data_IF_609146940974
#
_entry.id   IF_609146940974
#
_cell.length_a   1.000
_cell.length_b   1.000
_cell.length_c   1.000
_cell.angle_alpha   90.00
_cell.angle_beta   90.00
_cell.angle_gamma   90.00
#
_symmetry.space_group_name_H-M   'P 1'
#
loop_
_entity.id
_entity.type
_entity.pdbx_description
1 polymer ?
#
# COMPACT_ATOMS: atom_id res chain seq x y z
N UNK A 1 14.27 -7.93 -14.35
CA UNK A 1 13.44 -6.59 -14.38
C UNK A 1 13.70 -5.42 -14.26
N UNK A 2 13.07 -4.50 -14.75
CA UNK A 2 13.66 -3.57 -14.93
C UNK A 2 13.10 -2.60 -13.86
N UNK A 3 14.37 -1.82 -13.07
CA UNK A 3 14.60 -1.02 -11.89
C UNK A 3 13.76 0.11 -12.31
N UNK A 4 13.01 0.81 -13.68
CA UNK A 4 11.90 1.95 -13.61
C UNK A 4 10.77 1.11 -12.59
N UNK A 5 10.19 0.39 -12.66
CA UNK A 5 8.72 -0.27 -12.56
C UNK A 5 9.01 -0.05 -10.90
N UNK A 6 10.03 -0.74 -10.47
CA UNK A 6 10.01 -0.61 -8.97
C UNK A 6 10.60 1.15 -8.60
N UNK A 7 10.65 1.74 -9.03
CA UNK A 7 11.01 3.57 -9.27
C UNK A 7 9.65 3.90 -9.32
N UNK A 8 8.90 3.60 -10.53
CA UNK A 8 7.39 4.27 -10.69
C UNK A 8 6.89 3.64 -8.93
N UNK A 9 6.99 2.28 -9.02
CA UNK A 9 6.45 1.48 -7.63
C UNK A 9 6.42 2.63 -6.26
N UNK A 10 7.68 2.99 -5.98
CA UNK A 10 8.24 3.56 -4.96
C UNK A 10 7.86 4.90 -5.03
N UNK A 11 7.52 5.40 -6.25
CA UNK A 11 7.24 7.32 -6.40
C UNK A 11 5.76 6.74 -5.84
N UNK A 12 4.73 5.98 -6.24
CA UNK A 12 3.38 5.93 -6.10
C UNK A 12 3.37 5.80 -4.35
N UNK A 13 4.29 4.84 -4.00
CA UNK A 13 3.88 4.89 -2.19
C UNK A 13 4.59 5.56 -1.13
N UNK A 14 5.69 6.47 -1.63
CA UNK A 14 6.62 7.73 -1.12
C UNK A 14 5.74 9.03 -1.40
N UNK A 15 5.13 9.09 -2.11
CA UNK A 15 4.78 10.76 -2.89
C UNK A 15 5.67 11.40 -3.02
N UNK A 16 6.90 10.48 -3.55
CA UNK A 16 8.10 11.17 -4.08
C UNK A 16 8.52 10.75 -5.48
N UNK A 17 9.30 11.43 -5.96
CA UNK A 17 10.22 11.25 -7.00
C UNK A 17 11.02 10.05 -6.60
N UNK A 18 10.65 8.90 -7.02
CA UNK A 18 11.96 7.89 -6.97
C UNK A 18 12.30 7.86 -8.46
N UNK A 19 13.87 7.62 -8.14
CA UNK A 19 14.79 7.81 -9.85
C UNK A 19 14.80 6.17 -9.22
N UNK A 20 15.74 5.72 -10.56
CA UNK A 20 16.90 4.60 -10.36
C UNK A 20 18.03 5.42 -10.16
N UNK A 21 19.08 4.69 -9.92
CA UNK A 21 20.85 4.38 -9.53
C UNK A 21 21.22 5.26 -10.99
N UNK A 22 21.11 4.33 -11.99
CA UNK A 22 21.54 4.53 -13.30
C UNK A 22 21.15 6.05 -13.65
N UNK A 23 20.11 6.34 -13.74
CA UNK A 23 19.38 8.06 -13.82
C UNK A 23 20.27 9.12 -12.75
N UNK A 24 19.88 8.36 -11.76
CA UNK A 24 20.69 9.44 -9.99
C UNK A 24 22.48 9.37 -10.80
N UNK A 25 22.95 8.53 -11.61
CA UNK A 25 24.50 8.34 -11.64
C UNK A 25 24.42 9.41 -13.25
N UNK A 26 23.99 8.96 -13.92
CA UNK A 26 24.08 10.08 -14.99
C UNK A 26 24.00 11.83 -14.76
N UNK A 27 23.79 12.43 -13.72
CA UNK A 27 23.57 13.71 -13.49
C UNK A 27 22.67 14.39 -13.60
N UNK A 28 22.77 15.73 -12.66
CA UNK A 28 21.69 16.20 -12.93
C UNK A 28 20.62 16.37 -12.21
N UNK A 29 21.38 16.13 -10.62
CA UNK A 29 19.76 15.57 -9.90
C UNK A 29 20.77 16.36 -8.61
N UNK A 30 21.24 17.37 -8.50
CA UNK A 30 21.60 18.16 -7.20
C UNK A 30 20.29 17.87 -5.87
N UNK A 31 20.79 17.36 -5.00
CA UNK A 31 19.94 17.37 -3.97
C UNK A 31 18.94 16.41 -3.60
N UNK A 32 19.24 14.97 -4.70
CA UNK A 32 19.09 13.75 -4.06
C UNK A 32 19.13 12.92 -3.59
N UNK A 33 18.54 12.57 -2.68
CA UNK A 33 18.88 11.78 -1.28
C UNK A 33 18.97 10.41 -1.37
N UNK A 34 19.42 9.35 -1.25
CA UNK A 34 19.48 7.89 -1.19
C UNK A 34 17.68 7.22 -0.30
N UNK A 35 17.33 6.99 -1.21
CA UNK A 35 15.82 6.19 0.07
C UNK A 35 16.52 5.36 1.05
N UNK A 36 16.04 5.46 2.08
CA UNK A 36 16.45 4.82 3.37
C UNK A 36 16.35 3.52 3.80
N UNK A 37 17.18 2.85 3.73
CA UNK A 37 17.44 1.62 4.01
C UNK A 37 16.32 0.85 5.18
N UNK A 38 16.44 1.85 5.87
CA UNK A 38 15.89 1.03 7.07
C UNK A 38 14.38 0.15 6.81
N UNK A 39 13.33 1.21 6.05
CA UNK A 39 12.40 1.22 5.64
C UNK A 39 11.76 0.15 4.79
N UNK A 40 13.16 0.03 3.74
CA UNK A 40 13.20 -1.29 2.99
C UNK A 40 13.28 -2.51 3.23
N UNK A 41 14.11 -2.57 4.81
CA UNK A 41 14.89 -3.81 5.29
C UNK A 41 13.47 -4.94 5.27
N UNK A 42 12.38 -4.11 5.78
CA UNK A 42 10.99 -4.88 6.37
C UNK A 42 10.34 -5.78 5.03
N UNK A 43 10.08 -5.17 4.28
CA UNK A 43 9.54 -5.66 2.85
C UNK A 43 10.01 -6.03 1.82
N UNK A 44 9.16 -6.94 1.06
CA UNK A 44 9.53 -7.49 -0.41
C UNK A 44 8.25 -6.60 -0.98
N UNK A 45 8.97 -5.93 -2.03
CA UNK A 45 7.97 -5.12 -2.94
C UNK A 45 7.26 -6.51 -4.26
N UNK A 46 6.00 -6.37 -4.39
CA UNK A 46 5.84 -6.99 -4.98
C UNK A 46 4.43 -6.37 -6.11
N UNK A 47 5.02 -6.00 -7.36
CA UNK A 47 4.44 -5.34 -8.63
C UNK A 47 3.87 -5.91 -9.22
N UNK A 48 2.86 -6.15 -9.57
CA UNK A 48 1.64 -7.17 -10.62
C UNK A 48 1.06 -5.93 -11.33
N UNK A 49 0.96 -6.03 -12.76
CA UNK A 49 0.38 -6.08 -13.81
C UNK A 49 -1.03 -6.38 -13.41
N UNK A 50 -2.02 -5.46 -13.32
CA UNK A 50 -3.41 -5.73 -12.55
C UNK A 50 -3.89 -6.80 -14.30
N UNK A 51 -4.48 -7.76 -13.68
CA UNK A 51 -5.19 -9.17 -15.30
C UNK A 51 -6.14 -8.39 -15.50
N UNK A 52 -6.44 -8.23 -16.41
CA UNK A 52 -7.01 -8.01 -17.72
C UNK A 52 -8.51 -8.63 -17.50
N UNK A 53 -8.15 -9.98 -17.20
CA UNK A 53 -10.03 -10.71 -16.67
C UNK A 53 -10.39 -10.30 -15.38
N UNK A 54 -9.54 -9.69 -14.44
CA UNK A 54 -10.46 -9.06 -12.74
C UNK A 54 -9.91 -7.47 -12.54
N UNK A 55 -10.54 -7.35 -13.96
CA UNK A 55 -10.56 -5.06 -13.96
C UNK A 55 -11.09 -4.56 -13.00
N UNK A 56 -11.16 -4.05 -11.55
CA UNK A 56 -11.91 -3.51 -10.90
C UNK A 56 -12.93 -2.85 -11.87
N UNK A 57 -13.88 -3.06 -12.22
CA UNK A 57 -14.48 -1.97 -12.94
C UNK A 57 -15.00 -1.15 -12.09
N UNK A 58 -14.84 0.49 -12.62
CA UNK A 58 -15.45 1.75 -12.52
C UNK A 58 -16.43 1.31 -11.90
N UNK A 59 -16.90 1.56 -10.97
CA UNK A 59 -18.45 1.86 -10.02
C UNK A 59 -19.09 3.35 -9.99
N UNK A 60 -20.17 3.17 -10.13
CA UNK A 60 -20.78 4.44 -10.31
C UNK A 60 -21.36 4.85 -8.93
N UNK A 61 -20.82 6.32 -8.20
CA UNK A 61 -21.30 6.50 -7.15
C UNK A 61 -21.93 7.46 -6.66
N UNK A 62 -23.09 7.81 -6.19
CA UNK A 62 -23.82 8.88 -6.21
C UNK A 62 -23.37 10.05 -4.73
N UNK A 63 -23.28 10.80 -5.32
CA UNK A 63 -22.95 12.02 -3.92
C UNK A 63 -24.05 12.91 -3.82
N UNK A 64 -24.76 13.19 -2.79
CA UNK A 64 -26.33 13.66 -2.10
C UNK A 64 -25.31 14.80 -1.58
N UNK A 65 -25.59 15.77 -2.53
CA UNK A 65 -25.31 17.21 -1.95
C UNK A 65 -26.53 17.61 -1.20
N UNK A 66 -26.20 19.26 -0.71
CA UNK A 66 -27.26 20.09 0.32
C UNK A 66 -28.10 20.37 -0.10
N UNK A 67 -28.38 20.70 -1.55
CA UNK A 67 -29.56 20.78 -2.13
C UNK A 67 -30.79 19.67 -2.58
N UNK A 68 -30.03 18.24 -2.04
CA UNK A 68 -30.49 17.09 -2.75
C UNK A 68 -30.47 16.50 -4.01
N UNK A 69 -29.42 17.22 -4.61
CA UNK A 69 -28.74 16.97 -6.04
C UNK A 69 -27.88 15.90 -5.74
N UNK A 70 -28.22 14.86 -6.50
CA UNK A 70 -27.42 13.85 -6.67
C UNK A 70 -26.66 14.08 -7.72
N UNK A 71 -25.11 13.75 -7.28
CA UNK A 71 -24.26 13.84 -8.75
C UNK A 71 -23.61 12.22 -8.55
N UNK A 72 -23.80 11.81 -9.92
CA UNK A 72 -22.87 10.33 -10.00
C UNK A 72 -21.74 10.69 -10.59
N UNK A 73 -20.79 10.03 -10.03
CA UNK A 73 -19.42 9.86 -9.97
C UNK A 73 -18.72 8.77 -10.00
N UNK A 74 -18.12 8.57 -11.55
CA UNK A 74 -17.20 6.83 -11.65
C UNK A 74 -15.49 7.03 -10.66
N UNK A 75 -15.59 6.09 -10.22
CA UNK A 75 -14.59 5.82 -9.58
C UNK A 75 -14.33 4.26 -9.21
N UNK A 76 -12.51 4.03 -8.73
CA UNK A 76 -12.55 2.83 -8.80
C UNK A 76 -12.67 2.61 -7.25
N UNK A 77 -13.24 1.60 -6.75
CA UNK A 77 -13.24 1.13 -5.58
C UNK A 77 -12.17 1.23 -4.11
N UNK A 78 -10.56 1.39 -5.06
CA UNK A 78 -9.30 1.58 -4.51
C UNK A 78 -9.00 2.97 -4.40
N UNK A 79 -9.91 4.00 -5.40
CA UNK A 79 -9.66 5.27 -4.62
C UNK A 79 -9.86 5.49 -3.43
N UNK A 80 -8.46 6.66 -2.78
CA UNK A 80 -9.12 7.08 -1.34
C UNK A 80 -10.28 7.88 -1.72
N UNK A 81 -10.33 8.02 -0.25
CA UNK A 81 -11.55 9.21 -0.25
C UNK A 81 -11.20 10.39 -0.32
N UNK A 82 -10.10 10.57 -0.43
CA UNK A 82 -9.32 12.01 -1.01
C UNK A 82 -9.25 12.33 -2.25
N UNK A 83 -8.84 11.47 -3.34
CA UNK A 83 -9.31 11.25 -4.68
C UNK A 83 -10.72 11.55 -5.09
N UNK A 84 -11.69 10.55 -4.61
CA UNK A 84 -13.00 11.20 -4.47
C UNK A 84 -13.38 12.65 -4.38
N UNK A 85 -12.87 13.31 -3.05
CA UNK A 85 -12.78 14.59 -2.79
C UNK A 85 -12.70 15.50 -4.27
N UNK A 86 -11.50 15.40 -4.95
CA UNK A 86 -10.60 15.95 -5.85
C UNK A 86 -11.70 15.83 -7.00
N UNK A 87 -12.35 15.22 -7.52
CA UNK A 87 -13.37 14.38 -8.39
C UNK A 87 -14.66 15.52 -7.92
N UNK A 88 -14.77 15.31 -6.81
CA UNK A 88 -16.12 16.14 -6.21
C UNK A 88 -16.02 17.63 -6.35
N UNK A 89 -14.50 18.40 -6.60
CA UNK A 89 -14.00 19.46 -6.63
C UNK A 89 -14.10 19.74 -7.89
N UNK A 90 -14.09 19.27 -9.07
CA UNK A 90 -14.71 19.38 -10.17
C UNK A 90 -15.44 19.63 -10.71
N UNK A 91 -16.71 18.83 -10.35
CA UNK A 91 -18.25 18.63 -10.67
C UNK A 91 -18.60 19.70 -9.29
N UNK A 92 -18.69 20.00 -8.16
CA UNK A 92 -19.15 21.00 -7.54
C UNK A 92 -18.52 22.30 -7.04
N UNK A 93 -16.91 22.51 -7.32
CA UNK A 93 -16.37 23.51 -7.32
C UNK A 93 -15.84 23.99 -5.75
N UNK A 94 -16.14 23.06 -4.74
CA UNK A 94 -16.15 22.40 -3.22
C UNK A 94 -15.13 22.02 -3.02
N UNK A 95 -14.21 22.88 -2.21
CA UNK A 95 -12.99 22.14 -1.42
C UNK A 95 -12.88 21.30 -1.02
N UNK A 96 -11.88 20.56 -0.89
CA UNK A 96 -11.48 19.04 -0.56
C UNK A 96 -11.95 19.31 1.36
N UNK A 97 -11.30 20.27 1.97
CA UNK A 97 -11.12 20.79 3.06
C UNK A 97 -12.55 21.38 3.68
N UNK A 98 -13.55 21.89 3.23
CA UNK A 98 -14.92 21.78 3.24
C UNK A 98 -15.78 20.73 3.21
N UNK A 99 -15.19 19.90 2.06
CA UNK A 99 -16.29 18.46 2.18
C UNK A 99 -15.98 17.37 3.28
N UNK A 100 -16.92 17.23 4.00
CA UNK A 100 -17.11 16.30 4.89
C UNK A 100 -18.49 15.11 4.10
N UNK A 101 -17.63 13.92 3.93
CA UNK A 101 -18.35 12.85 3.32
C UNK A 101 -19.24 11.26 4.38
N UNK A 102 -19.78 11.50 4.19
CA UNK A 102 -20.60 10.40 5.37
C UNK A 102 -21.24 9.39 4.55
N UNK A 103 -20.90 8.16 4.88
CA UNK A 103 -21.86 7.43 4.49
C UNK A 103 -22.00 5.89 5.74
N UNK A 104 -22.89 5.13 5.31
CA UNK A 104 -23.97 4.65 6.39
C UNK A 104 -23.52 5.10 7.94
N UNK A 105 -23.57 6.23 8.40
CA UNK A 105 -23.25 7.06 9.48
C UNK A 105 -22.36 7.29 9.96
N UNK A 106 -20.83 6.83 9.05
CA UNK A 106 -19.88 7.28 9.39
C UNK A 106 -18.81 8.37 8.74
N UNK A 107 -18.44 9.17 8.93
CA UNK A 107 -17.70 10.09 8.41
C UNK A 107 -16.48 9.05 7.48
N UNK A 108 -16.59 9.59 6.36
CA UNK A 108 -15.01 9.05 5.69
C UNK A 108 -13.78 10.04 6.06
N UNK A 109 -13.02 9.19 5.82
CA UNK A 109 -11.41 9.41 6.48
C UNK A 109 -10.26 9.40 4.91
N UNK A 110 -9.99 10.75 4.93
CA UNK A 110 -9.00 11.31 3.68
C UNK A 110 -8.14 10.09 3.13
N UNK A 111 -7.63 9.20 4.23
CA UNK A 111 -6.62 8.30 3.93
C UNK A 111 -7.08 6.87 3.78
N UNK A 112 -8.68 6.93 3.78
CA UNK A 112 -9.14 5.04 3.31
C UNK A 112 -9.78 5.16 1.53
N UNK A 113 -9.85 3.70 1.10
CA UNK A 113 -10.33 4.00 0.11
C UNK A 113 -11.73 3.35 0.04
N UNK A 114 -12.36 3.78 -0.86
CA UNK A 114 -13.91 3.17 -0.88
C UNK A 114 -14.58 1.54 -1.03
N UNK A 115 -13.32 1.22 -0.83
CA UNK A 115 -13.40 -0.35 -0.83
C UNK A 115 -13.59 -0.71 0.63
N UNK A 116 -12.77 0.34 1.79
CA UNK A 116 -12.58 -0.28 2.70
C UNK A 116 -13.42 0.34 3.49
N UNK A 117 -14.57 1.14 2.71
CA UNK A 117 -15.99 1.01 3.52
C UNK A 117 -17.01 0.53 3.04
N UNK A 118 -16.47 -0.57 2.33
CA UNK A 118 -17.61 -1.37 1.28
C UNK A 118 -18.57 -0.65 0.76
N UNK A 119 -17.99 0.34 0.19
CA UNK A 119 -19.14 1.34 -1.01
C UNK A 119 -18.65 0.71 -2.32
N UNK A 120 -20.18 -0.01 -2.49
CA UNK A 120 -19.99 -0.22 -4.06
C UNK A 120 -20.99 0.73 -5.15
N UNK A 121 -20.87 -0.28 -5.93
CA UNK A 121 -21.86 0.67 -7.25
C UNK A 121 -22.87 1.41 -6.76
N UNK A 122 -23.30 2.37 -7.37
CA UNK A 122 -24.98 2.59 -6.29
C UNK A 122 -25.15 3.30 -5.15
N UNK A 123 -23.98 2.87 -4.52
CA UNK A 123 -24.06 3.68 -3.24
C UNK A 123 -24.19 4.75 -3.20
N UNK A 124 -24.87 5.65 -2.38
CA UNK A 124 -25.15 7.28 -2.35
C UNK A 124 -24.33 7.44 -0.66
N UNK A 125 -23.22 8.05 -1.19
CA UNK A 125 -22.26 8.87 -0.09
C UNK A 125 -22.90 10.55 0.22
N UNK A 126 -23.31 10.78 1.55
CA UNK A 126 -23.52 12.12 2.01
C UNK A 126 -22.52 13.10 1.80
N UNK A 127 -22.37 14.26 1.06
CA UNK A 127 -21.89 15.67 1.30
C UNK A 127 -22.27 16.24 2.11
N UNK A 128 -21.59 16.92 3.63
CA UNK A 128 -21.81 17.75 4.10
C UNK A 128 -20.97 19.18 3.33
N UNK A 129 -20.99 19.97 3.78
CA UNK A 129 -20.08 21.26 3.32
C UNK A 129 -20.02 21.83 4.84
N UNK A 130 -18.82 22.02 5.03
CA UNK A 130 -18.28 22.82 6.53
C UNK A 130 -18.25 24.20 5.74
N UNK A 131 -19.35 25.21 5.83
CA UNK A 131 -19.62 26.39 6.05
C UNK A 131 -18.21 27.43 6.76
N UNK A 132 -17.41 27.85 6.52
CA UNK A 132 -16.18 28.37 7.41
C UNK A 132 -16.80 29.32 8.00
N UNK A 133 -17.15 28.68 9.35
CA UNK A 133 -17.50 30.37 10.38
C UNK A 133 -16.29 31.13 10.78
N UNK A 134 -16.14 32.13 10.30
CA UNK A 134 -15.32 33.34 10.86
C UNK A 134 -14.99 33.51 12.23
N UNK A 135 -13.92 34.08 12.42
CA UNK A 135 -13.26 34.20 13.28
C UNK A 135 -12.27 33.15 13.92
N UNK A 136 -11.14 33.17 13.75
CA UNK A 136 -10.31 34.31 14.74
C UNK A 136 -9.01 34.75 14.46
N UNK A 137 -8.63 35.87 13.80
CA UNK A 137 -7.71 36.59 13.64
C UNK A 137 -6.89 37.12 14.90
N UNK A 138 -6.19 36.32 15.26
CA UNK A 138 -4.86 36.80 16.23
C UNK A 138 -3.67 36.97 15.94
N UNK A 139 -3.33 37.87 15.81
CA UNK A 139 -1.99 38.09 15.10
C UNK A 139 -0.59 37.57 15.93
N UNK A 140 0.15 36.64 15.36
CA UNK A 140 1.81 36.86 15.87
C UNK A 140 2.44 36.70 14.43
N UNK A 141 3.03 37.68 14.19
CA UNK A 141 4.48 38.28 12.97
C UNK A 141 5.17 37.17 13.94
N UNK A 142 5.70 36.22 12.95
CA UNK A 142 6.26 35.23 12.80
C UNK A 142 6.83 35.00 11.39
N UNK A 143 7.64 36.22 11.22
CA UNK A 143 8.72 35.93 9.66
C UNK A 143 9.31 34.18 9.55
N UNK A 144 8.47 33.40 9.68
CA UNK A 144 9.20 32.00 8.98
C UNK A 144 9.36 32.27 7.76
N UNK A 145 10.18 32.14 7.01
CA UNK A 145 10.68 32.06 5.86
C UNK A 145 10.33 30.54 5.19
N UNK A 146 8.73 30.85 4.41
CA UNK A 146 8.62 29.34 3.79
C UNK A 146 9.95 29.23 2.91
N UNK A 147 10.66 28.15 3.32
CA UNK A 147 11.32 27.18 2.87
C UNK A 147 10.86 26.56 2.11
N UNK A 148 10.90 26.86 0.34
CA UNK A 148 10.71 25.60 -0.09
C UNK A 148 10.89 24.19 0.22
N UNK A 149 9.86 23.03 0.79
CA UNK A 149 10.62 21.61 1.36
C UNK A 149 11.26 21.35 -0.25
N UNK A 150 12.87 21.41 -0.29
CA UNK A 150 13.11 20.56 -1.22
C UNK A 150 12.30 19.23 -1.65
N UNK A 151 11.73 19.51 -2.49
CA UNK A 151 11.12 18.16 -3.46
C UNK A 151 12.38 17.15 -3.79
N UNK A 152 12.82 16.61 -2.85
CA UNK A 152 14.14 15.63 -2.47
C UNK A 152 14.06 14.39 -2.90
N UNK A 153 14.21 14.57 -4.43
CA UNK A 153 14.02 13.40 -5.35
C UNK A 153 15.00 12.27 -5.15
N UNK A 154 14.64 11.25 -4.48
CA UNK A 154 15.14 9.96 -3.84
C UNK A 154 15.48 8.50 -4.66
N UNK A 155 16.38 8.02 -4.92
CA UNK A 155 17.35 7.07 -5.49
C UNK A 155 17.09 5.64 -4.91
N UNK A 156 17.23 4.87 -5.52
CA UNK A 156 17.39 2.97 -4.82
C UNK A 156 18.85 2.95 -5.23
N UNK A 157 19.65 2.58 -4.35
CA UNK A 157 21.02 1.84 -4.23
C UNK A 157 21.10 0.61 -4.67
N UNK A 158 21.67 -0.04 -5.86
CA UNK A 158 21.78 -1.31 -5.84
C UNK A 158 22.17 -2.33 -4.89
N UNK A 159 22.83 -1.83 -3.60
CA UNK A 159 22.84 -2.24 -2.47
C UNK A 159 21.38 -2.59 -1.85
N UNK A 160 20.54 -1.89 -1.49
CA UNK A 160 19.40 -1.89 -1.02
C UNK A 160 18.16 -3.02 -1.80
N UNK A 161 18.98 -3.99 -2.95
CA UNK A 161 18.23 -4.69 -3.41
C UNK A 161 18.77 -6.46 -3.94
N UNK A 162 17.81 -7.18 -3.69
CA UNK A 162 18.43 -8.24 -3.98
C UNK A 162 17.79 -8.97 -5.14
N UNK A 163 18.43 -8.65 -6.55
CA UNK A 163 18.04 -9.57 -7.97
C UNK A 163 18.11 -10.85 -7.97
N UNK A 164 19.20 -11.55 -7.15
CA UNK A 164 19.12 -12.90 -7.20
C UNK A 164 17.60 -13.81 -6.95
N UNK A 165 16.92 -12.93 -6.14
CA UNK A 165 15.62 -13.37 -5.37
C UNK A 165 14.29 -12.45 -6.16
N UNK A 166 14.58 -12.10 -7.19
CA UNK A 166 13.57 -11.51 -8.14
C UNK A 166 12.96 -12.73 -8.99
N UNK A 167 11.31 -12.44 -9.33
CA UNK A 167 11.13 -13.46 -10.07
C UNK A 167 9.76 -12.75 -10.22
N UNK A 168 9.55 -13.18 -11.91
CA UNK A 168 8.05 -13.39 -12.85
C UNK A 168 7.57 -14.42 -12.68
N UNK A 169 6.41 -13.69 -11.92
CA UNK A 169 5.03 -15.03 -11.56
C UNK A 169 4.00 -14.89 -12.42
N UNK A 170 4.11 -13.54 -13.64
CA UNK A 170 3.10 -13.38 -14.43
C UNK A 170 2.32 -14.13 -15.20
N UNK A 171 3.31 -15.08 -16.01
CA UNK A 171 2.90 -16.30 -16.22
C UNK A 171 2.91 -17.56 -15.91
N UNK A 172 2.94 -17.99 -14.40
CA UNK A 172 2.56 -18.96 -13.62
C UNK A 172 1.24 -19.38 -13.20
N UNK A 173 1.10 -20.38 -13.15
CA UNK A 173 0.08 -21.15 -12.77
C UNK A 173 0.11 -22.34 -11.74
N UNK A 174 -0.05 -22.17 -10.68
CA UNK A 174 0.40 -23.64 -9.99
C UNK A 174 -0.27 -24.69 -9.88
N UNK A 175 -1.26 -24.47 -10.77
CA UNK A 175 -1.91 -26.21 -10.67
C UNK A 175 -2.17 -26.82 -9.90
N UNK A 176 -2.79 -26.42 -8.81
CA UNK A 176 -2.75 -27.39 -7.34
C UNK A 176 -1.72 -27.72 -6.84
N UNK A 177 -0.69 -27.42 -7.23
CA UNK A 177 0.79 -27.35 -5.90
C UNK A 177 0.76 -26.72 -5.05
N UNK A 178 0.90 -27.47 -3.84
CA UNK A 178 0.53 -26.37 -2.57
C UNK A 178 2.59 -26.37 -2.41
N UNK A 179 2.87 -25.20 -2.12
CA UNK A 179 3.86 -24.49 -1.46
C UNK A 179 3.74 -24.27 -0.32
N UNK A 180 5.12 -24.61 0.68
CA UNK A 180 4.91 -24.30 1.91
C UNK A 180 6.20 -23.06 2.28
N UNK A 181 6.02 -22.43 3.25
CA UNK A 181 6.88 -21.59 4.03
C UNK A 181 6.55 -21.47 5.50
N UNK A 182 7.47 -21.53 6.24
CA UNK A 182 6.98 -21.51 7.33
C UNK A 182 6.31 -22.29 8.64
N UNK A 183 5.90 -23.52 7.89
CA UNK A 183 5.19 -24.96 7.96
C UNK A 183 3.52 -24.44 7.74
N UNK A 184 3.49 -23.29 7.08
CA UNK A 184 2.17 -22.94 6.43
C UNK A 184 1.96 -22.85 5.04
N UNK A 185 0.81 -22.83 4.31
CA UNK A 185 0.74 -23.06 3.37
C UNK A 185 1.08 -21.59 2.60
N UNK A 186 1.82 -21.46 1.72
CA UNK A 186 2.16 -20.26 0.92
C UNK A 186 1.71 -20.09 -0.02
N UNK A 187 0.27 -19.01 -0.92
CA UNK A 187 0.05 -19.14 -1.80
C UNK A 187 1.13 -17.67 -2.45
N UNK A 188 1.90 -18.57 -3.80
CA UNK A 188 2.70 -17.57 -4.73
C UNK A 188 1.39 -16.66 -5.54
N UNK A 189 2.58 -15.41 -5.60
CA UNK A 189 1.75 -14.07 -6.02
C UNK A 189 1.68 -14.34 -7.96
N UNK A 190 1.15 -15.43 -8.27
CA UNK A 190 0.76 -16.27 -9.61
C UNK A 190 0.37 -14.33 -10.25
N UNK A 191 0.41 -14.68 -11.59
CA UNK A 191 0.27 -12.80 -12.34
C UNK A 191 0.90 -11.48 -11.88
N UNK A 192 2.04 -11.64 -10.93
CA UNK A 192 2.41 -10.40 -9.76
C UNK A 192 4.45 -10.95 -10.74
N UNK A 193 5.09 -9.03 -10.50
CA UNK A 193 6.34 -9.59 -10.21
C UNK A 193 6.65 -8.86 -9.13
N UNK A 194 7.69 -10.09 -8.75
CA UNK A 194 8.31 -9.63 -7.60
C UNK A 194 9.49 -8.99 -7.35
N UNK A 195 9.99 -7.60 -6.77
CA UNK A 195 10.81 -7.23 -6.62
C UNK A 195 11.57 -7.47 -5.36
N UNK A 196 12.44 -8.24 -5.10
CA UNK A 196 13.50 -8.65 -3.78
C UNK A 196 14.33 -7.46 -3.14
N UNK A 197 14.40 -6.71 -2.01
CA UNK A 197 14.95 -6.15 -1.59
C UNK A 197 15.99 -6.64 -0.03
N UNK A 198 17.09 -6.02 -0.55
CA UNK A 198 18.21 -6.89 0.20
C UNK A 198 17.98 -6.77 1.91
N UNK A 199 17.70 -7.94 2.25
CA UNK A 199 17.47 -8.12 3.77
C UNK A 199 18.35 -9.15 4.60
N UNK A 200 19.28 -9.30 3.84
CA UNK A 200 20.35 -10.39 3.84
C UNK A 200 21.13 -9.80 5.47
N UNK A 201 21.66 -10.35 6.31
CA UNK A 201 22.40 -10.63 7.56
C UNK A 201 21.91 -9.09 8.29
N UNK A 202 20.53 -8.40 7.87
CA UNK A 202 19.37 -7.38 9.01
C UNK A 202 19.20 -7.39 10.38
N UNK A 203 18.97 -9.29 10.47
CA UNK A 203 18.34 -9.45 11.87
C UNK A 203 19.05 -10.76 12.13
N UNK A 204 20.43 -10.43 12.48
CA UNK A 204 21.27 -11.47 13.11
C UNK A 204 21.66 -12.73 11.89
N UNK A 205 21.05 -14.04 12.10
CA UNK A 205 21.06 -14.72 11.06
C UNK A 205 19.93 -14.73 9.56
N UNK A 206 20.05 -15.52 8.75
CA UNK A 206 19.25 -15.44 7.79
C UNK A 206 18.27 -17.41 7.47
N UNK A 207 18.21 -17.42 8.76
CA UNK A 207 17.55 -19.21 8.79
C UNK A 207 16.08 -18.83 8.52
N UNK A 208 15.46 -17.60 9.35
CA UNK A 208 14.20 -16.80 9.03
C UNK A 208 13.44 -17.00 7.57
N UNK A 209 14.29 -16.46 6.40
CA UNK A 209 14.16 -16.29 5.16
C UNK A 209 14.03 -17.78 4.14
N UNK A 210 14.59 -18.99 4.84
CA UNK A 210 14.55 -20.19 4.53
C UNK A 210 15.77 -20.39 3.20
N UNK A 211 16.98 -19.94 3.70
CA UNK A 211 17.96 -20.32 2.94
C UNK A 211 18.04 -21.46 2.25
N UNK A 212 18.07 -22.49 3.59
CA UNK A 212 18.39 -23.76 3.25
C UNK A 212 17.23 -24.76 2.77
N UNK A 213 16.82 -24.13 1.92
CA UNK A 213 15.68 -25.38 1.84
C UNK A 213 16.17 -25.79 0.70
N UNK A 214 15.72 -27.11 0.73
CA UNK A 214 15.79 -28.09 0.04
C UNK A 214 14.84 -28.54 -1.51
N UNK A 215 13.76 -27.71 -0.79
CA UNK A 215 13.25 -28.05 -2.13
C UNK A 215 11.94 -26.81 -2.37
N UNK A 216 11.55 -26.57 -3.88
CA UNK A 216 10.32 -25.14 -3.80
C UNK A 216 9.31 -25.13 -2.73
N UNK A 217 8.77 -26.57 -2.85
CA UNK A 217 7.79 -26.99 -2.35
C UNK A 217 7.47 -27.11 -1.15
N UNK A 218 8.78 -26.68 0.09
CA UNK A 218 8.66 -27.35 1.01
C UNK A 218 9.45 -26.46 2.08
N UNK A 219 8.67 -26.00 3.06
CA UNK A 219 9.58 -25.25 4.31
C UNK A 219 11.26 -25.62 4.56
N UNK A 220 12.05 -25.05 4.99
CA UNK A 220 13.12 -25.13 5.62
C UNK A 220 12.94 -25.22 7.35
N UNK A 221 13.37 -25.90 8.03
CA UNK A 221 13.58 -25.59 9.26
C UNK A 221 13.80 -24.08 9.85
N UNK A 222 13.00 -23.56 11.18
CA UNK A 222 12.95 -22.39 11.72
C UNK A 222 12.50 -21.41 10.50
N UNK A 223 11.91 -21.33 9.15
CA UNK A 223 11.76 -20.44 7.77
C UNK A 223 10.41 -19.80 8.45
N UNK A 224 10.16 -18.14 8.37
CA UNK A 224 9.06 -17.78 8.96
C UNK A 224 8.20 -17.61 7.41
N UNK A 225 7.11 -17.67 7.70
CA UNK A 225 5.71 -17.41 6.86
C UNK A 225 5.67 -16.48 6.13
N UNK A 226 5.87 -16.20 4.53
CA UNK A 226 5.29 -15.36 3.65
C UNK A 226 3.55 -14.87 3.80
N UNK A 227 3.81 -13.75 4.10
CA UNK A 227 2.56 -13.07 3.65
C UNK A 227 2.35 -11.91 3.19
N UNK A 228 1.08 -11.48 2.65
CA UNK A 228 1.18 -9.71 2.20
C UNK A 228 0.48 -8.87 2.71
N UNK A 229 0.71 -7.71 2.83
CA UNK A 229 -0.10 -6.42 3.20
C UNK A 229 0.15 -5.41 2.05
N UNK A 230 -1.45 -5.67 1.63
CA UNK A 230 -1.78 -4.42 1.07
C UNK A 230 -2.14 -3.15 1.78
N UNK A 231 -1.95 -1.64 1.15
CA UNK A 231 -2.32 -0.53 2.06
C UNK A 231 -2.35 0.91 1.06
N UNK A 232 -3.46 1.60 1.43
CA UNK A 232 -3.50 2.83 0.86
C UNK A 232 -1.83 3.57 0.97
N UNK A 233 -2.14 4.89 0.33
CA UNK A 233 -0.40 5.50 -0.64
C UNK A 233 -0.01 5.93 0.92
N UNK A 234 -0.69 6.87 1.56
CA UNK A 234 0.03 7.45 3.08
C UNK A 234 0.43 6.35 3.86
N UNK A 235 -0.36 5.28 4.62
CA UNK A 235 0.15 4.37 4.60
C UNK A 235 1.54 3.98 4.29
N UNK A 236 1.32 3.60 2.90
CA UNK A 236 2.73 2.95 2.25
C UNK A 236 4.02 3.80 2.09
N UNK A 237 3.85 5.20 2.39
CA UNK A 237 4.40 6.47 2.80
C UNK A 237 5.44 6.25 4.00
N UNK A 238 4.47 5.96 5.38
CA UNK A 238 5.01 6.07 6.74
C UNK A 238 6.30 4.35 6.52
N UNK A 239 5.39 3.36 5.88
CA UNK A 239 5.96 2.03 6.25
C UNK A 239 7.55 2.03 4.74
N UNK A 240 7.62 2.47 4.02
CA UNK A 240 8.74 2.85 3.33
C UNK A 240 9.91 4.20 3.89
N UNK A 241 9.38 5.03 4.60
CA UNK A 241 9.99 5.34 5.68
C UNK A 241 11.04 5.20 6.93
N UNK A 242 9.79 4.98 7.66
CA UNK A 242 10.05 4.26 9.07
C UNK A 242 9.74 2.80 9.44
N UNK A 243 9.41 2.27 8.31
CA UNK A 243 8.84 0.33 8.17
C UNK A 243 7.55 0.19 9.07
N UNK A 244 7.16 -0.42 9.77
CA UNK A 244 5.90 -0.82 10.48
C UNK A 244 6.08 0.06 11.77
N UNK A 245 5.01 0.68 12.03
CA UNK A 245 4.85 1.16 13.03
C UNK A 245 3.15 1.60 13.83
N UNK A 246 3.52 0.57 15.08
CA UNK A 246 2.27 -0.04 15.62
C UNK A 246 1.51 1.37 16.23
N UNK A 247 2.15 2.49 16.55
CA UNK A 247 1.90 3.31 16.89
C UNK A 247 0.68 4.45 15.91
N UNK A 248 1.38 3.92 15.05
CA UNK A 248 0.26 4.30 13.94
C UNK A 248 -0.58 3.45 13.42
N UNK A 249 -1.07 2.56 13.76
CA UNK A 249 -2.08 1.62 13.43
C UNK A 249 -3.54 1.97 14.37
N UNK A 250 -4.15 2.52 13.22
CA UNK A 250 -5.45 3.20 13.76
C UNK A 250 -6.60 2.18 13.64
N UNK A 251 -6.59 0.77 13.25
CA UNK A 251 -7.65 -0.03 13.15
C UNK A 251 -7.17 -1.52 13.76
N UNK A 252 -8.32 -1.62 15.23
CA UNK A 252 -7.79 -2.44 15.82
C UNK A 252 -8.91 -3.30 16.19
N UNK A 253 -9.83 -3.67 14.60
CA UNK A 253 -10.97 -5.20 15.04
C UNK A 253 -10.83 -5.67 15.82
N UNK A 254 -9.48 -6.82 15.37
CA UNK A 254 -9.01 -7.95 15.99
C UNK A 254 -7.87 -8.11 16.83
N UNK A 255 -7.54 -7.03 17.41
CA UNK A 255 -6.02 -6.30 18.19
C UNK A 255 -5.61 -5.55 17.62
N UNK A 256 -4.62 -5.00 18.62
CA UNK A 256 -3.62 -4.08 18.07
C UNK A 256 -2.27 -4.39 17.52
N UNK A 257 -2.30 -4.52 16.10
CA UNK A 257 -1.17 -5.27 15.59
C UNK A 257 -0.91 -4.79 13.45
N UNK A 258 -0.24 -4.71 12.87
CA UNK A 258 0.05 -4.70 11.74
C UNK A 258 -0.50 -6.24 11.05
N UNK A 259 -1.83 -6.03 9.95
CA UNK A 259 -2.57 -6.31 9.85
C UNK A 259 -2.04 -6.92 7.95
N UNK A 260 -2.05 -8.59 7.99
CA UNK A 260 -1.64 -8.90 6.58
C UNK A 260 -2.66 -10.51 6.73
N UNK A 261 -1.97 -10.88 5.31
CA UNK A 261 -3.02 -11.95 5.10
C UNK A 261 -2.07 -13.11 4.31
N UNK A 262 -2.42 -13.93 4.05
CA UNK A 262 -1.58 -15.32 3.48
C UNK A 262 -2.33 -15.20 2.10
N UNK A 263 -3.55 -14.31 1.63
CA UNK A 263 -3.94 -14.34 0.16
C UNK A 263 -3.44 -13.00 -0.98
N UNK A 264 -3.03 -13.09 -1.86
CA UNK A 264 -2.72 -11.79 -2.22
C UNK A 264 -3.74 -11.19 -2.67
N UNK A 265 -4.92 -11.95 -3.09
CA UNK A 265 -5.85 -11.53 -3.49
C UNK A 265 -6.57 -10.50 -2.57
N UNK A 266 -6.28 -11.14 -1.00
CA UNK A 266 -7.39 -10.25 -0.27
C UNK A 266 -6.54 -8.58 -0.11
N UNK A 267 -4.69 -9.23 -0.31
CA UNK A 267 -4.27 -7.70 0.28
C UNK A 267 -4.31 -6.37 -1.30
N UNK A 268 -4.66 -7.41 -2.48
CA UNK A 268 -4.62 -6.59 -3.35
C UNK A 268 -5.83 -5.50 -3.74
N UNK A 269 -7.14 -5.68 -2.52
CA UNK A 269 -8.39 -4.75 -2.75
C UNK A 269 -7.88 -3.63 -1.60
N UNK A 270 -6.61 -3.69 -1.19
CA UNK A 270 -6.07 -2.62 -0.40
C UNK A 270 -5.19 -1.80 -0.43
N UNK A 271 -4.43 -2.60 -1.68
CA UNK A 271 -3.06 -2.25 -2.12
C UNK A 271 -3.11 -0.73 -3.31
N UNK A 272 -2.23 -0.09 -3.02
CA UNK A 272 -2.02 1.46 -3.83
C UNK A 272 -1.80 1.33 -5.33
N UNK A 273 -2.71 2.01 -6.46
CA UNK A 273 -2.69 1.76 -7.71
C UNK A 273 -1.53 2.55 -8.17
N UNK A 274 -0.75 2.52 -9.39
CA UNK A 274 0.25 3.26 -9.82
C UNK A 274 -0.02 2.80 -11.65
N UNK A 275 0.57 3.95 -12.34
CA UNK A 275 0.73 3.87 -13.99
C UNK A 275 2.26 3.66 -14.40
N UNK A 276 2.57 3.01 -14.99
CA UNK A 276 3.92 2.89 -15.46
C UNK A 276 4.12 2.35 -17.02
N UNK A 277 4.87 2.83 -17.86
CA UNK A 277 4.58 2.92 -19.45
C UNK A 277 3.05 2.82 -19.97
N UNK A 278 2.04 3.32 -19.82
CA UNK A 278 0.86 3.64 -20.02
C UNK A 278 0.02 1.77 -19.19
N UNK A 279 0.19 1.54 -18.34
CA UNK A 279 -0.30 0.63 -18.12
C UNK A 279 -0.46 0.34 -16.43
N UNK A 280 -1.51 -0.24 -15.73
CA UNK A 280 -2.19 -0.03 -14.80
C UNK A 280 -1.61 -0.86 -13.56
N UNK A 281 -0.76 -0.81 -12.87
CA UNK A 281 -0.19 -1.52 -11.63
C UNK A 281 -0.83 -1.34 -10.58
N UNK A 282 -0.80 -2.43 -9.17
CA UNK A 282 -0.87 -2.18 -7.50
C UNK A 282 0.14 -3.07 -7.44
N UNK A 283 0.32 -2.30 -5.91
CA UNK A 283 1.88 -2.17 -5.25
C UNK A 283 1.56 -3.21 -3.93
N UNK A 284 2.06 -4.25 -3.81
CA UNK A 284 2.11 -5.39 -1.90
C UNK A 284 2.82 -5.36 -1.45
N UNK A 285 2.62 -5.61 -0.49
CA UNK A 285 4.18 -5.42 0.02
C UNK A 285 4.23 -7.52 1.01
N UNK A 286 5.41 -7.97 0.10
CA UNK A 286 5.36 -9.52 0.66
C UNK A 286 6.48 -9.30 2.07
N UNK A 287 6.02 -9.76 3.01
CA UNK A 287 6.56 -10.10 4.24
C UNK A 287 7.19 -11.25 4.94
N UNK A 288 8.02 -11.74 5.46
CA UNK A 288 8.30 -12.92 6.50
C UNK A 288 7.75 -12.28 8.24
N UNK A 289 7.09 -13.13 8.89
CA UNK A 289 6.53 -12.85 10.10
C UNK A 289 7.07 -14.11 10.73
N UNK A 290 7.55 -13.40 11.80
CA UNK A 290 8.06 -13.87 13.09
C UNK A 290 6.13 -15.03 13.85
N UNK A 291 6.47 -16.35 13.45
CA UNK A 291 5.19 -17.04 14.06
C UNK A 291 4.83 -17.37 15.49
N UNK A 292 6.11 -16.79 16.28
CA UNK A 292 5.76 -16.75 17.85
C UNK A 292 4.96 -15.69 18.57
N UNK A 293 4.93 -14.80 17.60
CA UNK A 293 4.02 -13.29 17.91
C UNK A 293 2.63 -13.02 17.35
N UNK A 294 2.48 -13.78 16.54
CA UNK A 294 1.25 -14.01 15.42
C UNK A 294 0.09 -14.33 15.77
N UNK A 295 -0.82 -13.60 15.84
CA UNK A 295 -2.38 -13.81 15.71
C UNK A 295 -3.06 -13.90 14.77
N UNK A 296 -3.56 -15.41 14.48
CA UNK A 296 -4.55 -15.69 13.31
C UNK A 296 -5.99 -15.35 13.85
N UNK A 297 -6.46 -14.48 12.98
CA UNK A 297 -8.15 -14.09 12.26
C UNK A 297 -8.63 -15.11 11.22
N UNK A 298 -9.35 -15.84 11.52
CA UNK A 298 -10.06 -16.84 10.46
C UNK A 298 -11.00 -16.22 9.94
N UNK A 299 -11.19 -16.63 8.73
CA UNK A 299 -11.95 -16.23 7.56
C UNK A 299 -13.86 -15.83 8.09
N UNK A 300 -13.85 -16.65 8.84
CA UNK A 300 -15.33 -16.76 9.13
C UNK A 300 -15.70 -15.77 10.83
N UNK A 301 -14.43 -15.21 11.31
CA UNK A 301 -14.57 -13.77 12.12
C UNK A 301 -14.67 -12.77 11.60
N UNK A 302 -14.12 -12.53 10.56
CA UNK A 302 -13.97 -11.47 9.65
C UNK A 302 -14.82 -10.89 8.93
N UNK A 303 -15.17 -12.00 7.83
CA UNK A 303 -16.14 -12.26 7.05
C UNK A 303 -15.73 -11.51 5.88
N UNK A 304 -14.41 -11.89 5.71
CA UNK A 304 -13.95 -11.11 4.05
C UNK A 304 -12.33 -11.57 4.04
N UNK A 305 -11.58 -12.64 4.32
CA UNK A 305 -10.78 -12.87 4.61
C UNK A 305 -9.85 -13.29 5.99
N UNK A 306 -8.95 -14.32 5.39
CA UNK A 306 -8.26 -14.67 6.87
C UNK A 306 -7.19 -13.33 6.85
N UNK A 307 -6.91 -12.57 8.79
CA UNK A 307 -5.75 -11.90 8.35
C UNK A 307 -4.96 -12.36 9.78
N UNK A 308 -3.79 -12.32 9.34
CA UNK A 308 -2.72 -12.37 10.39
C UNK A 308 -2.24 -10.84 11.16
N UNK A 309 -2.30 -11.08 12.43
CA UNK A 309 -2.03 -9.92 13.20
C UNK A 309 -0.38 -9.82 14.10
N UNK A 310 0.32 -8.83 13.48
CA UNK A 310 1.89 -9.16 14.64
C UNK A 310 1.56 -7.93 15.33
N UNK A 311 1.48 -8.73 16.74
CA UNK A 311 1.56 -7.37 17.65
C UNK A 311 2.98 -6.84 17.48
N UNK A 312 3.77 -7.16 16.99
CA UNK A 312 5.79 -6.20 17.56
C UNK A 312 5.78 -6.14 16.13
N UNK A 313 6.68 -5.11 15.66
CA UNK A 313 7.41 -4.89 15.16
C UNK A 313 8.47 -5.77 14.24
N UNK A 314 8.37 -6.58 14.49
CA UNK A 314 8.91 -8.05 14.15
C UNK A 314 8.49 -8.65 13.01
#
# INVERSE_FOLDING_TARGET
>A
MSNSLLAAALSAITNRSVITYDDYSKGGHDGCSQLDQKALHQSHLVGGRVPTSNEEERIRIFIMGINGRNIGVEVWPSDEIRQLKENIKGELGIEPNQQRLIFAGKQLEDNLTLASYKIGSHSTIQLVVRLGGGGDSSGGDGTHGSYPSPSTVLFIHPDSLAPSYDYDFTQIDDKGKTFMRGNVEYKRPCGWKRIAINVLNKYGDNIWLGVDRKSSTSSATNEWPGIYHGTARDNCKLISQVGYDLAKCKRFLFGNGIYSTPDIDIAYQFATRFTHDGDNYKVVFQNRVNPNSLVEVSKEETGSGEFWISPKND
#
